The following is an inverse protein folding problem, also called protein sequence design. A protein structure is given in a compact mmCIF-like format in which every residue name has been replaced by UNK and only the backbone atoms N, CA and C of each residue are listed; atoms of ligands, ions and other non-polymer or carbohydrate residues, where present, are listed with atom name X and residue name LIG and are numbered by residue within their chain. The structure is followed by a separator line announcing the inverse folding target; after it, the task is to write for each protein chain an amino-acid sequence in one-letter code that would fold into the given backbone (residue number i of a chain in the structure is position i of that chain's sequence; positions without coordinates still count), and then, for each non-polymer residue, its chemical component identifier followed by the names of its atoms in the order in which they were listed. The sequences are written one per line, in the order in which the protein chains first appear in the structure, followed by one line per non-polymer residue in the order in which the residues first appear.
data_IF_613329728523
#
_entry.id   IF_613329728523
#
_cell.length_a   1.000
_cell.length_b   1.000
_cell.length_c   1.000
_cell.angle_alpha   90.00
_cell.angle_beta   90.00
_cell.angle_gamma   90.00
#
_symmetry.space_group_name_H-M   'P 1'
#
loop_
_entity.id
_entity.type
_entity.pdbx_description
1 polymer ?
#
# COMPACT_ATOMS: atom_id res chain seq x y z
N UNK A 1 18.13 -5.55 -3.60
CA UNK A 1 16.96 -4.46 -3.49
C UNK A 1 16.58 -4.10 -2.57
N UNK A 2 16.24 -3.09 -2.40
CA UNK A 2 15.56 -2.61 -0.95
C UNK A 2 14.02 -2.32 -1.55
N UNK A 3 12.85 -2.86 -0.77
CA UNK A 3 11.90 -2.94 -0.55
C UNK A 3 10.98 -2.94 0.51
N UNK A 4 10.37 -1.75 0.44
CA UNK A 4 9.11 -1.25 2.15
C UNK A 4 8.18 -1.33 1.71
N UNK A 5 7.14 -1.04 2.66
CA UNK A 5 5.89 -1.00 2.93
C UNK A 5 5.06 -0.39 4.52
N UNK A 6 4.92 0.76 3.90
CA UNK A 6 3.71 1.76 4.98
C UNK A 6 2.61 1.06 5.28
N UNK A 7 1.88 0.99 6.67
CA UNK A 7 1.00 0.94 6.96
C UNK A 7 0.44 1.42 8.14
N UNK A 8 -0.92 1.86 7.75
CA UNK A 8 -1.62 2.14 9.00
C UNK A 8 -2.84 1.25 8.90
N UNK A 9 -3.60 1.08 10.09
CA UNK A 9 -4.27 0.07 10.83
C UNK A 9 -5.60 0.38 11.84
N UNK A 10 -6.63 0.85 11.55
CA UNK A 10 -7.67 1.02 12.46
C UNK A 10 -7.82 0.25 13.48
N UNK A 11 -8.05 -1.26 12.27
CA UNK A 11 -8.23 -2.94 13.65
C UNK A 11 -6.95 -3.20 12.53
N UNK A 12 -6.96 -4.85 12.27
CA UNK A 12 -5.82 -5.46 12.62
C UNK A 12 -5.92 -5.84 11.35
N UNK A 13 -6.87 -5.93 10.61
CA UNK A 13 -7.08 -5.87 9.11
C UNK A 13 -6.18 -5.31 8.28
N UNK A 14 -5.93 -4.03 8.00
CA UNK A 14 -4.86 -3.62 7.54
C UNK A 14 -3.43 -4.35 7.21
N UNK A 15 -3.14 -4.52 8.85
CA UNK A 15 -1.85 -5.35 9.33
C UNK A 15 -1.97 -6.61 8.68
N UNK A 16 -2.69 -7.07 8.67
CA UNK A 16 -3.19 -9.02 8.45
C UNK A 16 -2.91 -8.85 6.87
N UNK A 17 -3.27 -7.98 6.41
CA UNK A 17 -3.47 -7.85 4.63
C UNK A 17 -1.81 -7.78 4.17
N UNK A 18 -1.00 -6.70 4.90
CA UNK A 18 0.23 -5.91 4.41
C UNK A 18 0.75 -7.22 4.93
N UNK A 19 1.11 -8.63 6.32
CA UNK A 19 1.76 -9.25 6.44
C UNK A 19 1.34 -10.35 5.85
N UNK A 20 0.34 -10.79 4.89
CA UNK A 20 0.29 -11.92 4.18
C UNK A 20 0.69 -11.48 2.74
N UNK A 21 1.25 -9.86 2.27
CA UNK A 21 1.42 -9.78 1.57
C UNK A 21 3.36 -9.57 1.16
N UNK A 22 3.27 -9.69 2.70
CA UNK A 22 5.10 -9.95 2.55
C UNK A 22 5.54 -10.96 2.30
N UNK A 23 4.83 -11.71 3.03
CA UNK A 23 4.69 -13.42 3.30
C UNK A 23 4.88 -14.21 1.52
N UNK A 24 3.85 -13.78 0.82
CA UNK A 24 3.73 -14.32 -0.45
C UNK A 24 4.70 -13.16 -1.63
N UNK A 25 5.55 -12.17 -0.92
CA UNK A 25 6.45 -11.71 -1.54
C UNK A 25 7.86 -12.87 -1.12
N UNK A 26 7.87 -13.00 -0.12
CA UNK A 26 9.03 -13.79 0.34
C UNK A 26 8.99 -15.40 -0.21
N UNK A 27 7.87 -15.70 0.25
CA UNK A 27 7.92 -17.35 -0.63
C UNK A 27 7.84 -17.34 -2.10
N UNK A 28 6.97 -16.95 -2.44
CA UNK A 28 7.13 -17.07 -4.02
C UNK A 28 8.10 -16.22 -5.03
N UNK A 29 8.53 -15.32 -4.62
CA UNK A 29 9.45 -14.51 -5.16
C UNK A 29 10.63 -14.11 -4.76
N UNK A 30 11.29 -14.56 -3.36
CA UNK A 30 12.40 -14.43 -2.68
C UNK A 30 12.43 -13.15 -2.23
N UNK A 31 11.58 -12.19 -2.23
CA UNK A 31 11.95 -11.02 -2.15
C UNK A 31 11.41 -10.81 -0.77
N UNK A 32 12.61 -9.40 -0.10
CA UNK A 32 12.00 -9.36 1.70
C UNK A 32 11.81 -8.21 1.85
N UNK A 33 10.70 -7.40 2.26
CA UNK A 33 9.85 -5.57 2.88
C UNK A 33 10.05 -5.80 3.92
N UNK A 34 10.84 -4.26 4.17
CA UNK A 34 10.47 -3.78 5.57
C UNK A 34 9.52 -2.87 5.75
N UNK A 35 8.85 -3.59 6.77
CA UNK A 35 7.46 -3.11 6.81
C UNK A 35 7.21 -2.03 8.26
N UNK A 36 6.99 -0.70 8.05
CA UNK A 36 6.84 0.42 8.89
C UNK A 36 5.59 0.61 9.12
N UNK A 37 4.70 0.76 11.07
CA UNK A 37 3.19 1.09 11.09
C UNK A 37 3.58 2.49 11.13
N UNK A 38 2.79 3.11 10.36
CA UNK A 38 2.98 4.60 10.09
C UNK A 38 2.73 5.18 11.41
N UNK A 39 2.23 5.25 12.96
CA UNK A 39 2.64 5.89 13.88
C UNK A 39 4.31 5.85 14.09
N UNK A 40 4.68 5.07 14.05
CA UNK A 40 6.09 4.72 14.57
C UNK A 40 7.46 5.75 13.58
N UNK A 41 6.68 6.01 12.30
CA UNK A 41 7.40 6.58 11.08
C UNK A 41 7.67 8.43 11.93
N UNK A 42 9.04 8.57 12.30
CA UNK A 42 9.58 9.95 13.24
C UNK A 42 9.95 11.39 11.88
N UNK A 43 9.86 10.56 10.73
CA UNK A 43 10.29 11.77 9.74
C UNK A 43 9.21 10.95 8.41
N UNK A 44 9.34 11.81 7.64
CA UNK A 44 8.66 11.42 6.01
C UNK A 44 9.95 10.82 4.75
N UNK A 45 10.87 10.27 5.55
CA UNK A 45 12.47 9.70 4.86
C UNK A 45 12.19 8.68 4.75
N UNK A 46 11.45 7.94 5.47
CA UNK A 46 11.55 6.18 5.38
C UNK A 46 11.83 5.85 3.98
N UNK A 47 10.95 5.81 2.80
CA UNK A 47 11.04 5.65 1.33
C UNK A 47 12.21 6.18 0.29
N UNK A 48 12.65 7.43 1.05
CA UNK A 48 13.64 8.02 0.30
C UNK A 48 14.21 7.17 -0.74
N UNK A 49 14.86 5.93 0.40
CA UNK A 49 16.25 5.47 -0.11
C UNK A 49 15.60 3.71 -0.29
N UNK A 50 13.91 3.72 -0.89
CA UNK A 50 13.88 2.28 -1.05
C UNK A 50 13.30 2.20 -2.88
N UNK A 51 14.06 1.27 -3.56
CA UNK A 51 13.59 0.69 -4.48
C UNK A 51 12.06 0.60 -5.20
N UNK A 52 11.82 0.23 -3.90
CA UNK A 52 10.21 -0.02 -4.58
C UNK A 52 9.52 -0.12 -2.92
N UNK A 53 8.55 0.52 -3.01
CA UNK A 53 7.51 0.87 -2.18
C UNK A 53 5.83 -0.12 -2.34
N UNK A 54 5.41 -0.23 -1.48
CA UNK A 54 4.14 -0.81 -0.76
C UNK A 54 3.33 0.53 -0.12
N UNK A 55 1.91 0.40 -0.07
CA UNK A 55 1.47 1.81 0.97
C UNK A 55 0.09 1.00 1.28
N UNK A 56 -0.15 0.65 2.45
CA UNK A 56 -1.29 -0.27 2.41
C UNK A 56 -2.17 0.82 3.89
N UNK A 57 -3.36 1.11 3.08
CA UNK A 57 -3.83 2.23 3.91
C UNK A 57 -5.54 1.28 4.14
N UNK A 58 -6.38 2.04 5.27
CA UNK A 58 -8.06 1.82 5.04
C UNK A 58 -8.61 3.18 4.46
N UNK A 59 -9.90 2.94 4.49
CA UNK A 59 -11.04 3.92 3.97
C UNK A 59 -12.01 4.35 5.12
N UNK A 60 -11.58 4.96 5.52
CA UNK A 60 -12.76 5.64 7.31
C UNK A 60 -13.96 5.87 6.76
N UNK A 61 -14.90 5.74 7.07
CA UNK A 61 -16.40 6.51 7.07
C UNK A 61 -16.40 6.65 5.87
N UNK A 62 -17.01 8.02 4.90
CA UNK A 62 -17.21 8.35 3.87
C UNK A 62 -15.94 8.92 2.92
N UNK A 63 -15.27 7.88 3.08
CA UNK A 63 -13.89 7.87 2.00
C UNK A 63 -13.02 9.09 2.51
N UNK A 64 -13.00 9.10 4.07
CA UNK A 64 -11.63 9.95 4.62
C UNK A 64 -10.45 9.09 4.57
N UNK A 65 -9.33 9.44 4.63
CA UNK A 65 -7.98 9.35 4.63
C UNK A 65 -7.70 8.88 6.39
N UNK A 66 -7.02 7.72 6.97
CA UNK A 66 -6.76 7.66 8.04
C UNK A 66 -5.93 9.15 8.30
N UNK A 67 -6.73 9.66 9.95
CA UNK A 67 -6.07 10.41 10.42
C UNK A 67 -4.48 10.58 10.57
N UNK A 68 -3.89 9.47 10.76
CA UNK A 68 -2.58 9.43 11.27
C UNK A 68 -1.76 9.49 9.62
N UNK A 69 -2.59 9.07 8.42
CA UNK A 69 -2.14 9.16 7.55
C UNK A 69 -1.65 10.25 6.58
N UNK A 70 -2.63 11.66 7.15
CA UNK A 70 -2.56 12.53 6.62
C UNK A 70 -1.59 13.62 6.60
N UNK A 71 -0.82 13.43 7.42
CA UNK A 71 0.63 14.22 7.09
C UNK A 71 1.56 13.81 6.42
N UNK A 72 1.71 12.21 6.29
CA UNK A 72 2.10 11.62 5.44
C UNK A 72 2.02 11.82 3.66
N UNK A 73 0.92 11.65 3.63
CA UNK A 73 -0.07 12.26 2.73
C UNK A 73 0.24 13.46 1.87
N UNK A 74 0.19 14.43 2.88
CA UNK A 74 0.70 16.04 2.23
C UNK A 74 2.31 15.91 1.87
N UNK A 75 3.20 15.14 2.75
CA UNK A 75 4.83 14.79 2.95
C UNK A 75 4.84 14.44 1.35
N UNK A 76 4.07 13.51 0.94
CA UNK A 76 4.21 13.07 -0.59
C UNK A 76 4.51 13.71 -1.65
N UNK A 77 3.38 15.28 -1.48
CA UNK A 77 3.50 15.79 -2.74
C UNK A 77 4.64 16.45 -2.76
N UNK A 78 5.77 16.61 -2.04
CA UNK A 78 6.75 17.48 -2.20
C UNK A 78 8.16 16.25 -2.63
N UNK A 79 7.84 14.87 -2.85
CA UNK A 79 9.18 13.98 -2.84
C UNK A 79 9.23 14.11 -4.69
N UNK A 80 10.49 13.65 -4.84
CA UNK A 80 10.42 12.91 -6.32
C UNK A 80 11.18 11.76 -5.66
N UNK A 81 10.19 10.68 -6.57
CA UNK A 81 10.36 9.53 -6.50
C UNK A 81 10.25 8.65 -8.10
N UNK A 82 11.46 9.20 -9.12
CA UNK A 82 11.44 8.80 -10.41
C UNK A 82 11.66 7.88 -10.48
N UNK A 83 11.76 6.95 -11.07
CA UNK A 83 12.65 5.52 -11.41
C UNK A 83 12.29 4.68 -10.26
N UNK A 84 11.38 4.98 -9.02
CA UNK A 84 10.93 3.89 -7.99
C UNK A 84 9.31 3.55 -8.79
N UNK A 85 9.72 2.14 -8.32
CA UNK A 85 8.02 1.15 -8.59
C UNK A 85 7.10 1.45 -7.06
N UNK A 86 6.39 1.30 -7.27
CA UNK A 86 5.17 1.47 -6.39
C UNK A 86 3.64 0.67 -6.19
N UNK A 87 3.57 0.69 -5.23
CA UNK A 87 1.91 -0.27 -5.74
C UNK A 87 1.05 0.65 -4.20
N UNK A 88 -0.35 0.53 -4.65
CA UNK A 88 -0.92 0.89 -3.10
C UNK A 88 -1.68 -0.67 -2.97
N UNK A 89 -2.12 -0.87 -1.66
CA UNK A 89 -2.97 -1.72 -1.02
C UNK A 89 -4.00 -1.27 0.05
N UNK A 90 -5.05 -1.95 0.11
CA UNK A 90 -6.17 -1.31 1.28
C UNK A 90 -7.09 -2.53 1.56
N UNK A 91 -7.45 -2.11 2.80
CA UNK A 91 -8.95 -2.44 3.36
C UNK A 91 -10.07 -1.62 3.55
N UNK A 92 -11.21 -1.84 3.32
CA UNK A 92 -12.30 -1.15 3.15
C UNK A 92 -13.81 -2.07 3.46
N UNK A 93 -14.81 -1.24 3.66
CA UNK A 93 -16.21 -2.05 3.78
C UNK A 93 -17.14 -1.39 2.55
N UNK A 94 -17.83 -2.43 2.02
CA UNK A 94 -18.49 -1.98 1.18
C UNK A 94 -19.92 -1.36 1.81
N UNK A 95 -20.65 -1.16 2.96
CA UNK A 95 -21.29 -0.58 3.63
C UNK A 95 -21.59 0.91 3.13
N UNK A 96 -19.91 1.84 2.81
CA UNK A 96 -19.84 2.61 2.99
C UNK A 96 -19.78 3.11 1.69
N UNK A 97 -20.01 3.87 0.89
CA UNK A 97 -20.57 4.25 -0.30
C UNK A 97 -18.86 4.70 -1.43
N UNK A 98 -18.10 4.89 -0.64
CA UNK A 98 -16.82 5.73 -1.19
C UNK A 98 -15.35 4.41 -0.44
N UNK A 99 -16.09 3.03 -1.26
CA UNK A 99 -15.01 1.91 -0.59
C UNK A 99 -14.12 2.11 -0.75
N UNK A 100 -12.84 1.77 -0.18
CA UNK A 100 -11.59 1.72 -0.52
C UNK A 100 -10.82 3.29 -1.02
N UNK A 101 -11.63 4.10 -1.37
CA UNK A 101 -11.01 5.78 -1.80
C UNK A 101 -9.66 5.82 -1.42
N UNK A 102 -8.84 5.74 -0.20
CA UNK A 102 -7.98 6.02 0.38
C UNK A 102 -7.02 5.69 -0.25
N UNK A 103 -7.10 4.35 -0.77
CA UNK A 103 -6.01 3.52 -2.15
C UNK A 103 -5.85 4.41 -3.27
N UNK A 104 -7.41 4.58 -3.77
CA UNK A 104 -7.28 5.43 -4.88
C UNK A 104 -6.42 7.15 -4.57
N UNK A 105 -6.81 7.92 -3.71
CA UNK A 105 -6.50 9.01 -3.17
C UNK A 105 -4.66 8.68 -2.84
N UNK A 106 -3.94 7.87 -2.48
CA UNK A 106 -2.57 7.60 -2.35
C UNK A 106 -2.61 7.27 -3.79
N UNK A 107 -2.66 6.65 -4.26
CA UNK A 107 -2.35 6.49 -6.01
C UNK A 107 -2.00 7.82 -6.59
N UNK A 108 -2.83 8.49 -6.79
CA UNK A 108 -2.91 9.85 -7.28
C UNK A 108 -1.57 10.77 -7.08
N UNK A 109 -1.34 10.42 -5.48
CA UNK A 109 -1.01 11.51 -4.54
C UNK A 109 0.59 10.97 -5.03
N UNK A 110 1.08 9.20 -5.29
CA UNK A 110 2.40 9.00 -5.55
C UNK A 110 2.30 9.26 -6.55
N UNK A 111 1.65 8.83 -7.69
CA UNK A 111 1.93 8.90 -9.01
C UNK A 111 2.82 10.68 -9.37
N UNK A 112 2.10 11.44 -8.72
CA UNK A 112 2.78 12.84 -8.45
C UNK A 112 4.45 13.21 -8.91
N UNK A 113 4.77 12.21 -7.42
CA UNK A 113 6.04 12.03 -7.43
C UNK A 113 7.12 11.25 -8.21
N UNK A 114 6.39 10.79 -9.36
CA UNK A 114 7.34 10.43 -10.71
C UNK A 114 7.46 9.35 -10.73
N UNK A 115 6.70 8.18 -9.79
CA UNK A 115 7.26 6.78 -9.21
C UNK A 115 5.59 6.31 -10.30
N UNK A 116 6.04 5.08 -10.75
CA UNK A 116 5.71 4.25 -11.44
C UNK A 116 4.86 3.21 -10.72
N UNK A 117 3.22 2.85 -11.04
CA UNK A 117 2.90 2.32 -10.62
C UNK A 117 2.79 0.47 -11.70
N UNK A 118 3.04 -0.43 -11.82
CA UNK A 118 2.75 -1.22 -12.30
C UNK A 118 1.58 -2.41 -12.52
N UNK A 119 0.92 -1.91 -11.30
CA UNK A 119 -0.09 -3.01 -10.65
C UNK A 119 -1.73 -2.32 -10.46
N UNK A 120 -2.40 -2.98 -10.70
CA UNK A 120 -3.87 -2.21 -10.06
C UNK A 120 -3.90 -2.50 -8.39
N UNK A 121 -4.48 -0.77 -8.11
CA UNK A 121 -4.68 -0.83 -7.07
C UNK A 121 -5.54 -2.28 -6.35
N UNK A 122 -5.09 -2.76 -5.18
CA UNK A 122 -5.61 -4.00 -4.50
C UNK A 122 -6.28 -3.41 -3.22
N UNK A 123 -7.62 -3.35 -3.37
CA UNK A 123 -9.08 -3.56 -2.80
C UNK A 123 -9.62 -4.92 -2.32
N UNK A 124 -9.52 -4.36 -0.68
CA UNK A 124 -9.90 -6.10 0.33
C UNK A 124 -11.00 -5.65 0.79
N UNK A 125 -12.02 -5.96 0.73
CA UNK A 125 -13.25 -6.03 1.67
C UNK A 125 -13.19 -6.54 2.96
N UNK A 126 -12.63 -5.66 4.07
CA UNK A 126 -12.59 -6.36 5.67
C UNK A 126 -11.33 -7.37 5.44
N UNK A 127 -11.72 -8.44 5.14
CA UNK A 127 -10.11 -9.34 5.00
C UNK A 127 -10.05 -10.27 3.95
N UNK A 128 -8.81 -10.60 3.73
CA UNK A 128 -9.23 -11.52 2.53
C UNK A 128 -9.58 -13.12 2.79
N UNK A 129 -10.72 -13.13 1.87
CA UNK A 129 -11.30 -14.44 2.63
C UNK A 129 -11.96 -15.13 1.48
N UNK A 130 -12.15 -14.57 0.32
CA UNK A 130 -12.41 -15.56 -1.20
C UNK A 130 -11.01 -15.34 -2.42
N UNK A 131 -11.76 -16.38 -2.62
CA UNK A 131 -10.78 -17.04 -4.22
C UNK A 131 -10.66 -16.15 -4.99
N UNK A 132 -11.43 -14.71 -5.62
CA UNK A 132 -11.78 -13.27 -6.29
C UNK A 132 -9.99 -12.56 -5.19
N UNK A 133 -10.09 -12.38 -4.19
CA UNK A 133 -9.48 -11.51 -3.29
C UNK A 133 -7.98 -12.39 -3.83
N UNK A 134 -7.83 -13.46 -3.36
CA UNK A 134 -6.33 -14.23 -3.69
C UNK A 134 -5.82 -14.13 -4.76
N UNK A 135 -6.82 -14.21 -5.80
CA UNK A 135 -6.51 -14.14 -7.49
C UNK A 135 -5.71 -12.97 -7.74
N UNK A 136 -6.49 -11.49 -6.80
CA UNK A 136 -6.21 -10.47 -7.72
C UNK A 136 -4.97 -9.96 -6.18
N UNK A 137 -4.42 -10.48 -5.43
CA UNK A 137 -3.43 -11.07 -4.22
C UNK A 137 -2.35 -11.25 -5.61
N UNK A 138 -2.35 -12.71 -6.23
CA UNK A 138 -1.36 -13.01 -7.14
C UNK A 138 -1.24 -12.04 -8.26
N UNK A 139 -2.27 -11.84 -8.83
CA UNK A 139 -1.89 -10.78 -9.73
C UNK A 139 -1.24 -9.58 -9.54
N UNK A 140 -1.11 -9.13 -8.15
CA UNK A 140 -0.25 -7.83 -7.96
C UNK A 140 0.55 -8.05 -7.51
N UNK A 141 1.14 -9.35 -6.66
CA UNK A 141 2.43 -9.76 -6.83
C UNK A 141 3.63 -9.94 -7.44
N UNK A 142 2.51 -10.53 -8.97
CA UNK A 142 3.34 -10.53 -10.20
C UNK A 142 3.57 -9.44 -11.10
N UNK A 143 2.84 -9.07 -10.82
CA UNK A 143 2.77 -7.79 -11.47
C UNK A 143 3.87 -6.68 -10.95
N UNK A 144 3.78 -6.40 -9.60
CA UNK A 144 4.58 -5.65 -9.09
C UNK A 144 6.41 -5.99 -9.28
N UNK A 145 6.43 -7.44 -9.22
CA UNK A 145 7.71 -8.47 -8.73
C UNK A 145 8.18 -8.46 -10.74
N UNK A 146 7.70 -8.42 -10.99
CA UNK A 146 8.10 -8.17 -12.44
C UNK A 146 8.39 -6.84 -13.22
N UNK A 147 8.42 -5.92 -12.74
CA UNK A 147 8.57 -4.20 -12.81
C UNK A 147 9.54 -3.86 -12.11
N UNK A 148 10.31 -4.89 -11.28
CA UNK A 148 11.23 -4.65 -10.49
C UNK A 148 12.62 -5.10 -11.27
#
# INVERSE_FOLDING_TARGET
MNIKLVYASLTVNTEMLSDLMIEKFEEEKGLEIEKLFIEDMEDFDFLDDADAFIVATYTYGEGELPEEMEEFFEALADKNYEGKIYGVIGTGDTIYDEYCVSVDQFNEQIAKTGATNPTENLKIEIEADTDEDFENIDKFIESFASAL
#
